data_IF_812593422576
#
_entry.id   IF_812593422576
#
_cell.length_a   1.000
_cell.length_b   1.000
_cell.length_c   1.000
_cell.angle_alpha   90.00
_cell.angle_beta   90.00
_cell.angle_gamma   90.00
#
_symmetry.space_group_name_H-M   'P 1'
#
loop_
_entity.id
_entity.type
_entity.pdbx_description
1 polymer ?
#
# COMPACT_ATOMS: atom_id res chain seq x y z
N UNK A 1 8.69 -0.43 15.32
CA UNK A 1 7.45 -0.23 14.06
C UNK A 1 8.07 0.14 12.79
N UNK A 2 8.08 -0.81 11.69
CA UNK A 2 8.58 -0.13 10.24
C UNK A 2 6.92 0.38 9.35
N UNK A 3 7.44 1.53 8.66
CA UNK A 3 6.04 2.01 7.52
C UNK A 3 7.10 1.87 6.07
N UNK A 4 6.06 2.13 5.57
CA UNK A 4 5.97 2.17 3.98
C UNK A 4 5.09 3.05 3.53
N UNK A 5 6.02 4.33 2.74
CA UNK A 5 5.34 4.98 2.01
C UNK A 5 5.25 5.01 0.64
N UNK A 6 3.80 4.85 0.11
CA UNK A 6 3.22 4.09 -1.18
C UNK A 6 3.08 5.63 -1.66
N UNK A 7 3.73 5.78 -2.82
CA UNK A 7 2.88 6.73 -3.77
C UNK A 7 1.63 6.84 -5.03
N UNK A 8 1.11 7.43 -4.89
CA UNK A 8 -0.06 7.07 -6.00
C UNK A 8 0.53 8.45 -6.91
N UNK A 9 -0.14 8.30 -7.57
CA UNK A 9 -0.42 8.92 -9.24
C UNK A 9 -1.49 8.76 -9.56
N UNK A 10 -2.78 9.95 -9.75
CA UNK A 10 -4.28 9.60 -10.27
C UNK A 10 -4.85 11.26 -9.61
N UNK A 11 -6.40 10.64 -9.40
CA UNK A 11 -6.80 12.05 -9.26
C UNK A 11 -6.78 12.51 -8.05
N UNK A 12 -6.47 13.60 -7.58
CA UNK A 12 -6.30 14.78 -6.01
C UNK A 12 -7.69 13.92 -5.27
N UNK A 13 -7.55 12.56 -5.06
CA UNK A 13 -8.18 12.51 -3.46
C UNK A 13 -8.38 13.40 -2.89
N UNK A 14 -9.03 13.78 -1.81
CA UNK A 14 -9.17 14.45 -0.40
C UNK A 14 -8.87 13.92 0.54
N UNK A 15 -9.77 12.32 0.36
CA UNK A 15 -9.67 11.33 1.38
C UNK A 15 -8.88 10.05 1.21
N UNK A 16 -7.76 10.53 2.29
CA UNK A 16 -6.17 9.37 1.89
C UNK A 16 -6.91 7.94 2.44
N UNK A 17 -7.73 7.65 3.76
CA UNK A 17 -8.49 6.36 4.33
C UNK A 17 -9.39 5.90 3.27
N UNK A 18 -9.93 6.77 2.26
CA UNK A 18 -10.82 5.94 1.22
C UNK A 18 -9.71 5.04 0.23
N UNK A 19 -8.59 6.33 -0.12
CA UNK A 19 -7.69 5.53 -1.24
C UNK A 19 -6.78 4.09 -0.30
N UNK A 20 -6.32 4.31 1.31
CA UNK A 20 -6.21 2.75 1.57
C UNK A 20 -7.38 2.02 1.04
N UNK A 21 -8.28 1.68 1.86
CA UNK A 21 -9.51 1.09 2.01
C UNK A 21 -9.43 0.40 0.37
N UNK A 22 -9.66 1.34 -0.94
CA UNK A 22 -9.85 0.86 -1.95
C UNK A 22 -8.75 0.15 -2.30
N UNK A 23 -7.15 0.11 -2.05
CA UNK A 23 -6.05 -0.51 -2.20
C UNK A 23 -5.81 -1.78 -1.25
N UNK A 24 -6.56 -1.46 -0.15
CA UNK A 24 -6.68 -2.74 0.32
C UNK A 24 -7.84 -3.92 -0.35
N UNK A 25 -8.75 -3.31 -0.71
CA UNK A 25 -9.78 -4.19 -1.72
C UNK A 25 -9.22 -4.64 -2.67
N UNK A 26 -8.21 -3.97 -3.82
CA UNK A 26 -7.72 -4.69 -4.58
C UNK A 26 -7.01 -5.66 -4.68
N UNK A 27 -6.59 -5.28 -3.69
CA UNK A 27 -5.02 -6.30 -3.43
C UNK A 27 -6.09 -7.60 -2.73
N UNK A 28 -6.44 -7.75 -1.82
CA UNK A 28 -7.50 -8.86 -1.20
C UNK A 28 -8.05 -9.58 -2.01
N UNK A 29 -8.88 -8.71 -2.98
CA UNK A 29 -9.16 -9.54 -4.58
C UNK A 29 -8.66 -10.38 -5.03
N UNK A 30 -6.88 -10.46 -4.87
CA UNK A 30 -5.79 -11.46 -5.61
C UNK A 30 -5.81 -12.56 -4.57
N UNK A 31 -6.93 -13.42 -4.74
CA UNK A 31 -7.12 -14.98 -3.91
C UNK A 31 -5.89 -15.64 -4.36
N UNK A 32 -5.23 -15.80 -5.60
CA UNK A 32 -4.03 -16.05 -6.00
C UNK A 32 -2.60 -16.17 -5.07
N UNK A 33 -2.30 -14.97 -4.39
CA UNK A 33 -1.41 -15.09 -3.12
C UNK A 33 -1.88 -14.32 -1.99
N UNK A 34 -2.32 -15.46 -1.15
CA UNK A 34 -2.36 -15.43 0.13
C UNK A 34 -1.64 -14.61 1.16
N UNK A 35 -0.31 -14.37 0.59
CA UNK A 35 0.93 -13.87 1.65
C UNK A 35 0.67 -12.52 1.25
N UNK A 36 0.29 -12.06 0.29
CA UNK A 36 -0.28 -10.72 -0.21
C UNK A 36 -1.36 -10.10 0.55
N UNK A 37 -2.30 -10.99 0.43
CA UNK A 37 -3.95 -10.74 0.90
C UNK A 37 -3.34 -10.48 2.16
N UNK A 38 -2.96 -11.44 3.24
CA UNK A 38 -2.58 -10.72 4.59
C UNK A 38 -1.79 -10.20 4.70
N UNK A 39 -0.44 -10.19 4.50
CA UNK A 39 0.19 -8.47 4.49
C UNK A 39 -0.89 -7.42 4.36
N UNK A 40 -1.28 -7.23 2.62
CA UNK A 40 -1.98 -6.01 3.22
C UNK A 40 -3.32 -6.37 3.99
N UNK A 41 -3.88 -7.07 4.36
CA UNK A 41 -4.90 -6.88 5.09
C UNK A 41 -4.02 -7.01 7.03
N UNK A 42 -2.74 -7.03 7.41
CA UNK A 42 -2.17 -7.07 8.44
C UNK A 42 -1.18 -5.31 8.59
N UNK A 43 -1.57 -4.26 7.27
CA UNK A 43 -0.94 -2.81 7.38
C UNK A 43 -2.21 -2.61 8.11
N UNK A 44 -1.91 -1.20 8.64
CA UNK A 44 -2.52 -0.40 9.23
C UNK A 44 -2.01 0.96 9.17
N UNK A 45 -3.12 1.91 8.48
CA UNK A 45 -3.08 3.03 8.04
C UNK A 45 -2.39 4.25 8.90
N UNK A 46 -0.99 4.83 8.86
CA UNK A 46 -0.80 5.96 9.35
C UNK A 46 -1.32 7.55 8.98
N UNK A 47 -1.35 7.22 8.21
CA UNK A 47 -1.67 8.48 7.44
C UNK A 47 -1.77 8.85 5.90
N UNK A 48 -1.93 10.12 5.72
CA UNK A 48 -1.84 10.27 4.00
C UNK A 48 -1.32 11.89 4.01
N UNK A 49 -0.06 12.52 2.48
CA UNK A 49 0.04 13.42 2.77
C UNK A 49 0.41 13.66 1.10
N UNK A 50 -0.39 14.68 0.61
CA UNK A 50 -0.17 15.47 -0.51
C UNK A 50 0.53 15.75 -1.42
N UNK A 51 0.31 15.42 -2.63
CA UNK A 51 -0.51 15.15 -3.57
C UNK A 51 -0.77 13.80 -3.34
N UNK A 52 -0.40 12.36 -3.18
CA UNK A 52 -1.00 11.23 -3.60
C UNK A 52 -0.29 9.76 -2.55
N UNK A 53 0.14 10.46 -1.55
CA UNK A 53 1.04 9.38 -0.81
C UNK A 53 0.81 8.88 0.61
N UNK A 54 0.55 7.64 0.18
CA UNK A 54 -0.51 6.91 1.47
C UNK A 54 0.94 6.27 2.79
N UNK A 55 0.87 6.75 3.84
CA UNK A 55 1.49 6.06 5.42
C UNK A 55 1.27 4.91 5.90
N UNK A 56 1.29 3.60 5.82
CA UNK A 56 1.38 2.71 6.36
C UNK A 56 2.38 1.66 7.34
N UNK A 57 1.54 1.42 8.15
CA UNK A 57 2.81 0.60 8.99
C UNK A 57 2.39 -0.64 9.59
N UNK A 58 3.06 -1.92 9.62
CA UNK A 58 2.70 -3.12 9.73
C UNK A 58 4.25 -3.72 10.14
N UNK A 59 4.02 -5.37 10.50
CA UNK A 59 5.09 -6.18 11.10
C UNK A 59 5.90 -6.12 9.40
N UNK A 60 7.05 -6.24 9.93
CA UNK A 60 8.61 -6.29 8.29
C UNK A 60 7.95 -6.99 7.63
N UNK A 61 7.51 -8.32 7.85
CA UNK A 61 7.22 -9.56 6.93
C UNK A 61 6.06 -8.76 6.25
N UNK A 62 4.91 -8.57 6.67
CA UNK A 62 4.29 -8.05 5.53
C UNK A 62 4.61 -7.07 5.06
N UNK A 63 5.26 -5.87 5.07
CA UNK A 63 5.81 -5.08 4.42
C UNK A 63 6.53 -5.21 3.12
N UNK A 64 7.61 -6.16 3.66
CA UNK A 64 8.52 -6.96 2.39
C UNK A 64 7.45 -7.87 1.57
N UNK A 65 6.82 -8.60 2.33
CA UNK A 65 5.36 -8.99 1.17
C UNK A 65 4.93 -8.04 -0.10
N UNK A 66 4.23 -6.94 0.68
CA UNK A 66 4.27 -5.62 -0.08
C UNK A 66 4.80 -5.38 -1.33
N UNK A 67 6.46 -4.77 -0.63
CA UNK A 67 7.43 -4.63 -1.74
C UNK A 67 7.76 -5.37 -2.71
N UNK A 68 7.55 -6.97 -2.18
CA UNK A 68 7.75 -7.99 -3.29
C UNK A 68 6.80 -8.31 -4.44
N UNK A 69 5.13 -7.68 -3.96
CA UNK A 69 4.33 -7.83 -4.91
C UNK A 69 4.38 -6.43 -5.81
N UNK A 70 5.19 -5.48 -5.08
CA UNK A 70 5.55 -4.79 -6.38
C UNK A 70 6.43 -4.97 -7.17
N UNK A 71 7.74 -5.04 -6.71
CA UNK A 71 8.51 -5.65 -7.51
C UNK A 71 8.31 -6.79 -9.02
N UNK A 72 7.54 -7.36 -8.47
CA UNK A 72 7.16 -8.64 -9.01
C UNK A 72 5.89 -7.81 -9.85
N UNK A 73 5.33 -6.97 -10.08
CA UNK A 73 4.34 -5.86 -10.69
C UNK A 73 3.17 -6.70 -10.59
N UNK A 74 2.75 -7.08 -9.32
CA UNK A 74 1.55 -7.80 -9.12
C UNK A 74 0.72 -7.01 -7.91
N UNK A 75 1.26 -6.29 -7.22
CA UNK A 75 0.43 -5.50 -6.25
C UNK A 75 -0.48 -4.34 -7.03
N UNK A 76 -1.86 -4.32 -6.81
CA UNK A 76 -2.63 -3.64 -7.52
C UNK A 76 -2.71 -2.43 -7.16
N UNK A 77 -2.92 -1.43 -7.61
CA UNK A 77 -3.01 0.33 -6.96
C UNK A 77 -4.26 0.20 -6.57
N UNK A 78 -4.82 1.29 -5.89
CA UNK A 78 -6.40 1.51 -5.80
C UNK A 78 -7.17 2.05 -6.96
N UNK A 79 -8.12 1.95 -6.85
CA UNK A 79 -9.19 2.12 -8.07
C UNK A 79 -9.35 3.45 -8.78
N UNK A 80 -8.59 3.95 -9.61
CA UNK A 80 -8.20 4.97 -10.91
C UNK A 80 -7.21 5.90 -10.21
N UNK A 81 -6.28 4.86 -9.59
CA UNK A 81 -5.19 5.43 -9.63
C UNK A 81 -3.82 4.49 -10.13
N UNK A 82 -2.38 4.94 -10.22
CA UNK A 82 -1.39 3.95 -9.97
C UNK A 82 -0.37 3.79 -9.45
N UNK A 83 0.52 3.29 -8.78
CA UNK A 83 1.26 2.99 -7.86
C UNK A 83 2.88 4.11 -8.56
N UNK A 84 3.30 4.58 -8.07
CA UNK A 84 4.49 5.63 -8.89
C UNK A 84 5.94 4.72 -8.50
N UNK A 85 5.63 5.00 -7.01
CA UNK A 85 7.38 4.22 -5.94
C UNK A 85 6.45 3.87 -4.98
N UNK A 86 7.53 2.61 -4.38
CA UNK A 86 7.17 2.67 -2.93
C UNK A 86 8.62 3.02 -2.26
N UNK A 87 8.14 3.69 -1.00
CA UNK A 87 9.46 4.12 -0.35
C UNK A 87 9.24 3.61 1.35
N UNK A 88 10.78 2.79 1.77
CA UNK A 88 10.78 2.63 3.21
C UNK A 88 11.18 3.90 4.28
N UNK A 89 10.37 4.12 4.96
CA UNK A 89 11.31 4.94 6.12
C UNK A 89 12.18 4.31 7.04
N UNK A 90 12.69 4.14 7.01
CA UNK A 90 13.82 3.24 7.87
C UNK A 90 13.70 3.71 9.00
N UNK A 91 13.26 3.15 10.17
CA UNK A 91 13.13 3.92 11.63
C UNK A 91 14.66 3.58 11.89
N UNK A 92 15.04 4.42 12.60
CA UNK A 92 16.34 4.14 13.45
C UNK A 92 16.50 3.61 14.95
#
# INVERSE_FOLDING_TARGET
MSCLAITFIGPKTKNGRRLFENFVEANKSSFWNRELVEAVDSVIYMGFMRPSTLFVSGPQIHLQAVRTAWARRVLKPAEGYSISSLGESFTV
#
